data_IF_329894825367
#
_entry.id   IF_329894825367
#
_cell.length_a   1.000
_cell.length_b   1.000
_cell.length_c   1.000
_cell.angle_alpha   90.00
_cell.angle_beta   90.00
_cell.angle_gamma   90.00
#
_symmetry.space_group_name_H-M   'P 1'
#
loop_
_entity.id
_entity.type
_entity.pdbx_description
1 polymer ?
#
# COMPACT_ATOMS: atom_id res chain seq x y z
N UNK A 1 -1.29 -20.44 -9.30
CA UNK A 1 -2.35 -18.98 -8.98
C UNK A 1 -1.84 -18.15 -7.53
N UNK A 2 -2.41 -19.75 -6.67
CA UNK A 2 -1.88 -19.18 -5.25
C UNK A 2 -0.31 -18.90 -4.65
N UNK A 3 0.59 -20.03 -5.28
CA UNK A 3 2.00 -19.74 -4.57
C UNK A 3 2.92 -18.08 -4.89
N UNK A 4 2.46 -17.29 -5.90
CA UNK A 4 2.78 -15.96 -6.22
C UNK A 4 2.33 -15.41 -5.23
N UNK A 5 1.00 -14.71 -4.54
CA UNK A 5 0.06 -14.54 -3.49
C UNK A 5 0.57 -14.43 -1.99
N UNK A 6 0.89 -15.95 -2.27
CA UNK A 6 1.03 -16.38 -0.99
C UNK A 6 2.48 -15.83 -0.62
N UNK A 7 3.56 -16.00 -1.67
CA UNK A 7 4.76 -15.18 -1.17
C UNK A 7 4.96 -14.00 -1.24
N UNK A 8 3.89 -13.20 -1.74
CA UNK A 8 3.76 -11.84 -1.52
C UNK A 8 3.42 -11.36 0.12
N UNK A 9 2.05 -12.09 0.45
CA UNK A 9 1.73 -12.45 1.70
C UNK A 9 2.74 -12.30 2.41
N UNK A 10 3.66 -13.71 2.80
CA UNK A 10 5.10 -13.06 3.47
C UNK A 10 5.79 -12.71 3.30
N UNK A 11 6.29 -11.80 2.46
CA UNK A 11 7.43 -10.72 1.83
C UNK A 11 6.56 -9.87 3.11
N UNK A 12 5.57 -9.36 2.75
CA UNK A 12 4.55 -8.17 3.93
C UNK A 12 4.58 -8.63 5.22
N UNK A 13 4.13 -9.96 5.70
CA UNK A 13 4.52 -10.36 6.79
C UNK A 13 5.73 -9.96 7.00
N UNK A 14 6.88 -10.30 6.74
CA UNK A 14 8.04 -10.21 7.37
C UNK A 14 8.66 -9.04 7.55
N UNK A 15 7.90 -7.73 6.51
CA UNK A 15 8.22 -6.58 6.85
C UNK A 15 7.54 -6.00 8.05
N UNK A 16 5.84 -6.00 7.86
CA UNK A 16 5.74 -6.12 9.73
C UNK A 16 6.33 -6.25 10.86
N UNK A 17 6.72 -7.49 10.82
CA UNK A 17 7.38 -8.20 12.02
C UNK A 17 8.72 -7.38 12.15
N UNK A 18 9.04 -6.52 11.25
CA UNK A 18 10.60 -6.10 11.28
C UNK A 18 10.40 -4.58 11.07
N UNK A 19 8.69 -3.86 11.67
CA UNK A 19 9.02 -2.56 11.15
C UNK A 19 9.70 -1.21 11.76
N UNK A 20 10.04 -2.16 13.37
CA UNK A 20 10.47 -1.45 14.46
C UNK A 20 12.21 -2.01 13.97
N UNK A 21 12.89 -2.61 13.12
CA UNK A 21 13.60 -2.23 12.92
C UNK A 21 14.15 -1.64 11.85
N UNK A 22 14.85 -0.34 12.27
CA UNK A 22 15.03 1.07 11.77
C UNK A 22 16.48 0.54 10.59
N UNK A 23 15.69 0.27 9.45
CA UNK A 23 16.77 0.12 8.15
C UNK A 23 18.43 1.55 8.12
N UNK A 24 19.56 0.75 8.57
CA UNK A 24 20.71 2.08 8.56
C UNK A 24 20.02 2.91 6.93
N UNK A 25 20.58 4.21 7.86
CA UNK A 25 20.25 4.81 6.52
C UNK A 25 21.18 4.20 5.14
N UNK A 26 20.87 4.33 4.18
CA UNK A 26 21.84 4.06 3.13
C UNK A 26 21.68 5.19 1.66
N UNK A 27 22.58 5.93 1.21
CA UNK A 27 22.76 7.16 0.09
C UNK A 27 21.73 5.90 -0.76
N UNK A 28 21.21 7.02 -1.77
CA UNK A 28 20.75 6.24 -3.35
C UNK A 28 21.78 5.45 -4.11
N UNK A 29 23.26 5.95 -3.96
CA UNK A 29 24.30 5.51 -4.92
C UNK A 29 24.09 3.84 -3.96
N UNK A 30 24.40 3.79 -2.59
CA UNK A 30 24.35 2.36 -2.05
C UNK A 30 23.16 1.11 -2.49
N UNK A 31 22.10 2.22 -1.87
CA UNK A 31 20.80 1.30 -2.83
C UNK A 31 20.96 0.51 -3.95
N UNK A 32 21.07 1.49 -5.47
CA UNK A 32 21.45 1.60 -6.36
C UNK A 32 22.34 0.39 -6.37
N UNK A 33 23.60 0.13 -5.46
CA UNK A 33 24.43 -0.90 -5.55
C UNK A 33 24.14 -1.82 -5.42
N UNK A 34 23.51 -2.08 -4.76
CA UNK A 34 22.79 -3.30 -3.49
C UNK A 34 21.65 -4.01 -4.06
N UNK A 35 20.35 -3.02 -4.73
CA UNK A 35 19.06 -3.64 -5.49
C UNK A 35 19.10 -3.16 -6.41
N UNK A 36 18.97 -4.22 -7.87
CA UNK A 36 19.16 -4.42 -9.01
C UNK A 36 17.77 -3.94 -9.89
N UNK A 37 17.49 -2.70 -9.89
CA UNK A 37 15.94 -1.83 -10.07
C UNK A 37 15.87 -1.43 -11.58
N UNK A 38 17.51 -2.14 -12.48
CA UNK A 38 16.97 -1.57 -13.68
C UNK A 38 16.17 -2.59 -15.02
N UNK A 39 15.29 -2.30 -15.45
CA UNK A 39 14.19 -2.66 -16.13
C UNK A 39 15.36 -3.47 -17.30
N UNK A 40 15.03 -4.27 -17.90
CA UNK A 40 16.01 -5.11 -19.08
C UNK A 40 14.88 -5.56 -20.05
N UNK A 41 15.67 -5.66 -21.35
CA UNK A 41 14.27 -5.70 -21.94
C UNK A 41 13.88 -7.17 -22.33
N UNK A 42 14.64 -8.12 -21.64
CA UNK A 42 14.36 -9.52 -21.67
C UNK A 42 13.30 -9.41 -19.97
N UNK A 43 12.08 -10.01 -19.65
CA UNK A 43 11.10 -9.99 -18.60
C UNK A 43 12.03 -10.24 -17.53
N UNK A 44 12.20 -11.05 -16.46
CA UNK A 44 12.58 -11.46 -15.50
C UNK A 44 11.91 -12.54 -14.97
N UNK A 45 12.24 -13.64 -14.42
CA UNK A 45 11.64 -14.91 -13.34
C UNK A 45 10.79 -14.27 -12.53
N UNK A 46 9.31 -15.52 -12.11
CA UNK A 46 9.47 -14.67 -10.94
C UNK A 46 9.88 -14.64 -9.84
N UNK A 47 10.75 -15.67 -9.02
CA UNK A 47 11.97 -15.68 -8.32
C UNK A 47 12.30 -14.26 -8.17
N UNK A 48 12.77 -13.92 -9.64
CA UNK A 48 13.76 -12.62 -9.47
C UNK A 48 12.79 -11.81 -8.96
N UNK A 49 11.38 -11.71 -9.51
CA UNK A 49 10.98 -10.74 -9.19
C UNK A 49 10.68 -10.43 -7.39
N UNK A 50 9.84 -11.61 -7.07
CA UNK A 50 9.75 -11.61 -5.45
C UNK A 50 11.00 -11.29 -4.53
N UNK A 51 12.04 -12.08 -4.90
CA UNK A 51 13.33 -11.61 -4.44
C UNK A 51 13.67 -9.97 -4.30
N UNK A 52 13.49 -9.61 -5.83
CA UNK A 52 13.42 -8.22 -5.42
C UNK A 52 12.89 -7.46 -4.91
N UNK A 53 11.39 -7.54 -4.83
CA UNK A 53 10.21 -6.93 -4.11
C UNK A 53 10.92 -6.92 -2.25
N UNK A 54 11.15 -8.08 -2.13
CA UNK A 54 11.66 -8.51 -0.63
C UNK A 54 13.05 -7.14 -0.50
N UNK A 55 13.40 -7.52 -1.12
CA UNK A 55 15.25 -6.87 -0.61
C UNK A 55 13.90 -5.01 -0.98
N UNK A 56 13.58 -4.86 -1.44
CA UNK A 56 12.82 -2.95 -1.74
C UNK A 56 11.84 -2.85 -0.35
N UNK A 57 11.15 -3.88 0.13
CA UNK A 57 10.15 -3.50 1.28
C UNK A 57 11.42 -3.68 2.25
N UNK A 58 12.11 -4.39 2.52
CA UNK A 58 13.91 -4.45 3.79
C UNK A 58 14.36 -3.23 3.70
N UNK A 59 14.33 -2.53 2.55
CA UNK A 59 15.14 -0.98 2.44
C UNK A 59 14.04 -0.17 2.91
N UNK A 60 13.30 -0.30 2.81
CA UNK A 60 12.06 0.71 2.78
C UNK A 60 11.59 1.15 4.62
N UNK A 61 11.80 2.60 4.91
CA UNK A 61 11.75 2.71 5.92
C UNK A 61 10.13 2.30 6.21
N UNK A 62 9.47 2.09 7.54
CA UNK A 62 7.73 1.64 8.16
C UNK A 62 7.56 3.24 8.54
N UNK A 63 6.24 3.21 8.17
CA UNK A 63 5.89 4.64 8.33
C UNK A 63 4.88 4.08 8.97
N UNK A 64 4.94 2.50 9.62
CA UNK A 64 4.04 2.23 10.64
C UNK A 64 5.04 1.96 12.20
N UNK A 65 6.16 1.78 12.05
CA UNK A 65 7.10 2.17 13.44
C UNK A 65 6.78 3.32 14.47
N UNK A 66 6.91 2.63 15.73
CA UNK A 66 6.53 3.39 16.76
C UNK A 66 7.66 4.67 16.68
N UNK A 67 8.58 4.38 15.74
CA UNK A 67 9.61 5.50 15.54
C UNK A 67 9.19 6.49 14.75
N UNK A 68 8.79 6.24 13.64
CA UNK A 68 8.12 7.27 12.69
C UNK A 68 7.69 8.50 13.22
N UNK A 69 8.59 9.48 13.42
CA UNK A 69 7.98 10.80 13.69
C UNK A 69 8.10 11.85 12.95
N UNK A 70 8.17 11.56 11.39
CA UNK A 70 8.92 12.26 10.18
C UNK A 70 7.79 13.59 10.03
N UNK A 71 6.42 12.86 9.95
CA UNK A 71 5.20 13.15 8.90
C UNK A 71 3.96 13.37 9.94
N UNK A 72 3.10 13.80 9.45
CA UNK A 72 1.88 14.27 9.92
C UNK A 72 0.61 13.29 9.96
N UNK A 73 0.92 11.57 9.23
CA UNK A 73 0.78 10.21 9.32
C UNK A 73 1.26 9.59 9.49
N UNK A 74 1.27 8.25 9.93
CA UNK A 74 1.98 6.85 10.33
C UNK A 74 0.78 6.21 11.08
N UNK A 75 1.57 5.00 11.49
CA UNK A 75 0.83 3.88 12.20
C UNK A 75 0.30 3.02 10.41
N UNK A 76 -0.62 1.60 11.28
CA UNK A 76 -1.10 0.88 10.15
C UNK A 76 -2.24 0.75 10.92
N UNK A 77 -3.61 0.65 9.83
CA UNK A 77 -5.27 0.25 10.06
C UNK A 77 -4.76 -1.22 9.62
N UNK A 78 -5.46 -2.28 10.30
CA UNK A 78 -5.28 -3.02 9.30
C UNK A 78 -6.73 -3.91 8.86
N UNK A 79 -7.67 -2.96 8.83
CA UNK A 79 -8.99 -3.47 8.15
C UNK A 79 -8.70 -2.10 7.08
N UNK A 80 -8.04 -1.25 7.27
CA UNK A 80 -7.77 -0.06 5.63
C UNK A 80 -6.98 -0.79 5.02
N UNK A 81 -5.32 -1.46 5.60
CA UNK A 81 -4.98 -2.14 4.04
C UNK A 81 -5.39 -3.28 3.95
N UNK A 82 -5.92 -4.06 4.78
CA UNK A 82 -7.27 -5.14 3.80
C UNK A 82 -7.96 -4.68 2.97
N UNK A 83 -8.87 -3.83 3.30
CA UNK A 83 -9.79 -3.02 2.19
C UNK A 83 -9.00 -2.74 0.92
N UNK A 84 -7.96 -1.66 1.14
CA UNK A 84 -7.24 -1.35 0.06
C UNK A 84 -6.46 -2.59 -1.08
N UNK A 85 -6.10 -3.48 -0.19
CA UNK A 85 -5.72 -4.78 -0.86
C UNK A 85 -6.55 -5.16 -2.00
N UNK A 86 -8.52 -5.57 -1.63
CA UNK A 86 -9.14 -6.01 -2.16
C UNK A 86 -9.63 -4.80 -3.07
N UNK A 87 -9.68 -3.74 -2.90
CA UNK A 87 -9.90 -2.32 -3.72
C UNK A 87 -8.90 -2.15 -4.77
N UNK A 88 -7.73 -3.11 -5.23
CA UNK A 88 -6.63 -3.19 -6.02
C UNK A 88 -6.75 -4.28 -6.84
N UNK A 89 -7.72 -5.29 -6.22
CA UNK A 89 -8.16 -6.70 -6.38
C UNK A 89 -9.46 -6.25 -7.43
N UNK A 90 -10.00 -5.37 -6.89
CA UNK A 90 -11.18 -5.13 -7.51
C UNK A 90 -11.24 -4.53 -9.01
N UNK A 91 -9.94 -3.75 -8.71
CA UNK A 91 -9.40 -2.95 -9.90
C UNK A 91 -10.28 -1.99 -10.87
N UNK A 92 -11.54 -1.41 -10.14
CA UNK A 92 -12.67 -0.60 -10.42
C UNK A 92 -12.27 0.54 -10.71
N UNK A 93 -13.13 1.48 -11.47
CA UNK A 93 -13.01 3.57 -11.55
C UNK A 93 -14.69 3.79 -11.17
N UNK A 94 -13.93 5.16 -10.51
CA UNK A 94 -15.54 5.46 -9.92
C UNK A 94 -16.25 6.62 -10.82
N UNK A 95 -15.54 6.81 -12.33
CA UNK A 95 -15.88 7.93 -12.91
C UNK A 95 -17.57 7.47 -13.16
N UNK A 96 -18.32 6.85 -13.08
CA UNK A 96 -19.49 6.55 -13.60
C UNK A 96 -20.09 5.17 -12.86
N UNK A 97 -21.48 5.48 -12.38
CA UNK A 97 -21.94 4.26 -11.50
C UNK A 97 -21.92 2.53 -12.25
N UNK A 98 -21.93 2.87 -13.33
CA UNK A 98 -22.06 1.32 -14.32
C UNK A 98 -20.54 0.83 -13.88
N UNK A 99 -19.27 1.66 -14.17
CA UNK A 99 -18.15 1.63 -13.78
C UNK A 99 -17.90 0.69 -11.60
N UNK A 100 -17.78 1.58 -11.34
CA UNK A 100 -17.92 1.70 -9.80
C UNK A 100 -19.05 1.11 -9.07
N UNK A 101 -20.22 0.92 -9.57
CA UNK A 101 -21.35 0.75 -9.24
C UNK A 101 -21.46 0.44 -7.38
N UNK A 102 -21.62 -0.26 -6.57
CA UNK A 102 -21.68 -0.45 -5.07
C UNK A 102 -20.11 0.52 -4.39
N UNK A 103 -19.46 0.99 -4.92
CA UNK A 103 -18.32 1.18 -4.82
C UNK A 103 -18.45 3.11 -4.49
N UNK A 104 -19.04 3.54 -5.42
CA UNK A 104 -19.55 5.03 -5.61
C UNK A 104 -20.91 4.71 -4.65
N UNK A 105 -21.99 3.87 -4.06
CA UNK A 105 -22.24 3.94 -2.67
C UNK A 105 -21.77 4.05 -1.21
N UNK A 106 -20.58 3.44 -1.43
CA UNK A 106 -19.78 3.33 0.15
C UNK A 106 -19.17 4.88 0.02
N UNK A 107 -19.03 5.28 -0.82
CA UNK A 107 -18.45 6.85 -1.21
C UNK A 107 -19.50 7.95 -0.86
N UNK A 108 -20.28 7.78 -1.10
CA UNK A 108 -21.47 8.60 -0.72
C UNK A 108 -21.71 8.72 0.75
N UNK A 109 -21.85 7.25 1.08
CA UNK A 109 -22.23 7.09 2.75
C UNK A 109 -20.87 7.74 3.76
N UNK A 110 -19.77 7.44 3.03
CA UNK A 110 -18.54 8.27 3.95
C UNK A 110 -18.82 9.57 3.67
N UNK A 111 -18.96 10.22 2.47
CA UNK A 111 -18.93 11.87 2.59
C UNK A 111 -20.23 12.22 3.50
N UNK A 112 -21.25 11.53 3.40
CA UNK A 112 -22.62 11.61 4.18
C UNK A 112 -21.86 11.92 6.02
N UNK A 113 -21.58 10.94 6.03
CA UNK A 113 -20.61 10.98 7.48
C UNK A 113 -20.00 11.55 8.13
N UNK A 114 -19.08 12.32 7.15
CA UNK A 114 -18.17 13.44 7.33
C UNK A 114 -18.61 14.47 7.50
N UNK A 115 -19.64 15.07 6.74
CA UNK A 115 -20.70 16.16 6.57
C UNK A 115 -21.30 16.23 7.79
N UNK A 116 -22.14 14.32 8.64
CA UNK A 116 -22.77 14.88 9.65
C UNK A 116 -21.48 15.11 10.55
N UNK A 117 -20.41 14.92 10.96
CA UNK A 117 -19.22 15.23 12.16
C UNK A 117 -19.59 16.47 11.88
N UNK A 118 -18.70 17.44 10.90
CA UNK A 118 -18.80 18.76 10.69
C UNK A 118 -20.18 19.84 11.27
N UNK A 119 -21.08 18.84 10.63
CA UNK A 119 -22.53 19.48 11.47
C UNK A 119 -23.11 20.14 10.21
N UNK A 120 -22.80 19.90 8.92
CA UNK A 120 -23.54 20.50 7.64
C UNK A 120 -24.81 19.69 7.53
N UNK A 121 -25.81 20.70 6.93
CA UNK A 121 -27.37 20.41 6.67
C UNK A 121 -27.55 20.50 5.39
N UNK A 122 -26.55 20.39 4.40
CA UNK A 122 -26.41 20.35 3.00
C UNK A 122 -25.17 20.24 2.55
N UNK A 123 -25.06 19.08 2.14
CA UNK A 123 -23.94 18.63 1.46
C UNK A 123 -23.61 17.90 0.41
N UNK A 124 -22.63 17.88 -0.42
CA UNK A 124 -21.82 17.83 -1.56
C UNK A 124 -20.40 16.97 -1.45
N UNK A 125 -20.34 16.05 -2.18
CA UNK A 125 -18.47 16.07 -2.00
C UNK A 125 -18.27 14.76 -3.20
N UNK A 126 -16.87 14.71 -3.14
CA UNK A 126 -16.07 13.63 -3.82
C UNK A 126 -15.67 13.06 -3.48
#
# INVERSE_FOLDING_TARGET
>A
MSDFYDRILDIAREFMDREDELPPFRSPTQLHQQIDLRLKPEGRSVDEVLHNLREVMLATPSSSSHRFLNQLFGGREEVAVGAEMLAAVANTSMYTYKAGAVQILIENEVVARLASIVGYESYEGI
#
